data_IF_320325206625
#
_entry.id   IF_320325206625
#
_cell.length_a   1.000
_cell.length_b   1.000
_cell.length_c   1.000
_cell.angle_alpha   90.00
_cell.angle_beta   90.00
_cell.angle_gamma   90.00
#
_symmetry.space_group_name_H-M   'P 1'
#
loop_
_entity.id
_entity.type
_entity.pdbx_description
1 polymer ?
#
# COMPACT_ATOMS: atom_id res chain seq x y z
N UNK A 1 -22.22 -7.56 -3.76
CA UNK A 1 -21.67 -7.78 -4.74
C UNK A 1 -21.79 -9.36 -5.80
N UNK A 2 -21.65 -9.62 -6.89
CA UNK A 2 -21.76 -10.46 -7.29
C UNK A 2 -20.29 -11.13 -7.51
N UNK A 3 -20.07 -12.21 -7.73
CA UNK A 3 -18.86 -12.51 -8.03
C UNK A 3 -18.24 -12.30 -9.67
N UNK A 4 -19.36 -12.52 -9.95
CA UNK A 4 -19.62 -11.94 -11.88
C UNK A 4 -19.37 -10.97 -12.32
N UNK A 5 -19.59 -10.02 -11.16
CA UNK A 5 -19.17 -8.70 -11.73
C UNK A 5 -17.84 -8.30 -10.75
N UNK A 6 -17.30 -8.74 -10.27
CA UNK A 6 -16.20 -8.41 -9.54
C UNK A 6 -14.80 -9.18 -10.29
N UNK A 7 -13.40 -8.20 -10.01
CA UNK A 7 -12.38 -8.97 -10.40
C UNK A 7 -11.52 -9.27 -9.23
N UNK A 8 -11.84 -10.73 -9.65
CA UNK A 8 -11.14 -12.06 -8.70
C UNK A 8 -10.32 -12.71 -9.53
N UNK A 9 -9.18 -12.23 -9.64
CA UNK A 9 -7.70 -12.38 -10.34
C UNK A 9 -6.87 -13.64 -9.60
N UNK A 10 -7.28 -14.86 -9.26
CA UNK A 10 -6.85 -16.21 -8.43
C UNK A 10 -5.56 -16.58 -9.08
N UNK A 11 -4.35 -17.06 -7.95
CA UNK A 11 -3.68 -17.83 -9.27
C UNK A 11 -3.66 -19.32 -8.88
N UNK A 12 -3.45 -20.16 -9.47
CA UNK A 12 -3.41 -21.81 -9.12
C UNK A 12 -2.52 -22.02 -8.37
N UNK A 13 -1.02 -21.48 -9.35
CA UNK A 13 0.43 -21.99 -8.69
C UNK A 13 0.74 -20.28 -7.77
N UNK A 14 1.77 -20.98 -6.94
CA UNK A 14 2.36 -19.74 -6.01
C UNK A 14 3.54 -19.20 -7.08
N UNK A 15 3.45 -17.79 -7.20
CA UNK A 15 5.09 -17.12 -7.68
C UNK A 15 5.90 -17.58 -7.51
N UNK A 16 7.25 -18.64 -7.95
CA UNK A 16 8.24 -18.37 -7.50
C UNK A 16 9.11 -17.37 -7.13
N UNK A 17 8.98 -16.31 -7.32
CA UNK A 17 9.72 -15.24 -6.54
C UNK A 17 8.77 -14.63 -5.27
N UNK A 18 8.01 -15.27 -4.60
CA UNK A 18 7.19 -14.93 -3.43
C UNK A 18 7.82 -15.97 -2.62
N UNK A 19 9.04 -15.52 -1.74
CA UNK A 19 8.99 -15.83 -0.44
C UNK A 19 8.38 -16.26 0.79
N UNK A 20 8.03 -15.14 1.32
CA UNK A 20 6.92 -14.99 2.46
C UNK A 20 5.87 -15.05 2.46
N UNK A 21 4.88 -16.06 3.09
CA UNK A 21 3.50 -17.43 3.04
C UNK A 21 2.73 -15.59 2.37
N UNK A 22 2.53 -14.46 3.60
CA UNK A 22 1.71 -13.66 3.66
C UNK A 22 1.41 -13.25 1.73
N UNK A 23 2.63 -12.63 1.53
CA UNK A 23 3.29 -12.36 0.41
C UNK A 23 2.35 -13.11 -0.51
N UNK A 24 2.94 -14.43 -1.07
CA UNK A 24 2.20 -15.19 -1.50
C UNK A 24 1.14 -15.88 -1.75
N UNK A 25 0.30 -15.56 -0.29
CA UNK A 25 -1.60 -15.69 -0.16
C UNK A 25 -1.88 -14.41 -0.81
N UNK A 26 -1.41 -13.25 -0.91
CA UNK A 26 -2.08 -11.84 -1.64
C UNK A 26 -2.19 -11.76 -2.75
N UNK A 27 -0.92 -12.43 -3.62
CA UNK A 27 -1.06 -12.49 -4.74
C UNK A 27 -1.81 -13.77 -5.51
N UNK A 28 -1.74 -14.88 -4.51
CA UNK A 28 -3.20 -16.35 -5.03
C UNK A 28 -4.24 -15.89 -4.83
N UNK A 29 -4.67 -14.87 -4.09
CA UNK A 29 -5.97 -14.69 -3.87
C UNK A 29 -6.63 -13.62 -4.53
N UNK A 30 -5.75 -12.87 -5.81
CA UNK A 30 -5.73 -11.96 -6.59
C UNK A 30 -5.92 -10.69 -5.78
N UNK A 31 -5.59 -10.60 -4.50
CA UNK A 31 -5.38 -9.05 -3.72
C UNK A 31 -4.28 -7.99 -4.20
N UNK A 32 -3.13 -8.53 -4.76
CA UNK A 32 -2.30 -7.52 -5.51
C UNK A 32 -1.75 -8.09 -6.67
N UNK A 33 -0.97 -7.23 -7.31
CA UNK A 33 0.13 -7.49 -8.58
C UNK A 33 1.35 -6.91 -8.56
N UNK A 34 1.94 -7.63 -8.78
CA UNK A 34 3.17 -6.93 -9.00
C UNK A 34 3.33 -6.24 -10.19
N UNK A 35 3.91 -4.94 -10.42
CA UNK A 35 3.98 -3.71 -11.19
C UNK A 35 5.89 -3.45 -11.47
N UNK A 36 6.48 -3.70 -10.63
CA UNK A 36 8.13 -3.74 -10.25
C UNK A 36 8.46 -4.04 -8.77
N UNK A 37 9.94 -3.86 -8.53
CA UNK A 37 10.31 -4.53 -7.57
C UNK A 37 10.12 -3.34 -6.84
N UNK A 38 9.04 -3.78 -5.37
CA UNK A 38 8.88 -2.87 -4.64
C UNK A 38 7.55 -2.19 -4.67
N UNK A 39 7.08 -2.78 -6.33
CA UNK A 39 5.45 -1.62 -6.19
C UNK A 39 4.29 -2.83 -7.23
N UNK A 40 3.24 -2.58 -6.20
CA UNK A 40 2.43 -3.52 -6.37
C UNK A 40 1.09 -2.60 -6.62
N UNK A 41 0.09 -3.04 -7.38
CA UNK A 41 -0.67 -2.67 -7.66
C UNK A 41 -1.79 -3.42 -6.91
N UNK A 42 -2.71 -2.66 -5.47
CA UNK A 42 -4.04 -2.95 -5.23
C UNK A 42 -5.15 -3.75 -6.10
N UNK A 43 -5.53 -4.82 -5.95
CA UNK A 43 -6.85 -5.14 -6.83
C UNK A 43 -7.95 -5.22 -6.05
N UNK A 44 -8.98 -5.10 -6.31
CA UNK A 44 -10.38 -4.60 -5.88
C UNK A 44 -10.43 -5.53 -4.50
N UNK A 45 -9.95 -6.73 -4.49
CA UNK A 45 -9.64 -7.15 -2.83
C UNK A 45 -9.03 -6.49 -1.71
N UNK A 46 -8.24 -6.73 -2.05
CA UNK A 46 -7.12 -5.93 -1.47
C UNK A 46 -7.37 -4.74 -1.23
N UNK A 47 -7.92 -3.25 -1.77
CA UNK A 47 -8.21 -2.51 -1.75
C UNK A 47 -8.91 -2.47 -0.88
N UNK A 48 -9.80 -3.09 -0.28
CA UNK A 48 -11.34 -3.28 0.39
C UNK A 48 -10.39 -3.19 1.38
N UNK A 49 -9.37 -3.97 1.61
CA UNK A 49 -8.84 -4.70 3.12
C UNK A 49 -7.83 -3.27 3.56
N UNK A 50 -7.23 -2.97 2.59
CA UNK A 50 -6.46 -1.75 3.12
C UNK A 50 -7.47 -0.98 3.25
N UNK A 51 -8.35 -0.40 3.20
CA UNK A 51 -9.35 0.98 3.24
C UNK A 51 -9.80 0.32 4.84
N UNK A 52 -10.37 -0.77 5.48
CA UNK A 52 -11.05 -1.34 6.52
C UNK A 52 -9.62 -0.62 7.59
N UNK A 53 -8.09 -1.28 6.82
CA UNK A 53 -7.46 -0.81 8.04
C UNK A 53 -7.35 0.84 8.31
N UNK A 54 -6.97 1.50 6.89
CA UNK A 54 -7.08 2.86 6.77
C UNK A 54 -7.95 3.60 8.12
N UNK A 55 -9.21 3.23 7.65
CA UNK A 55 -10.70 3.29 8.77
C UNK A 55 -10.64 3.27 9.78
N UNK A 56 -10.36 2.17 10.44
CA UNK A 56 -9.29 1.95 11.57
C UNK A 56 -8.38 2.92 12.25
N UNK A 57 -7.25 2.83 11.38
CA UNK A 57 -5.77 3.87 12.26
C UNK A 57 -6.99 5.53 12.17
N UNK A 58 -7.45 5.64 11.31
CA UNK A 58 -8.40 7.12 11.13
C UNK A 58 -9.20 7.62 12.06
N UNK A 59 -10.24 6.44 12.61
CA UNK A 59 -10.77 6.15 13.40
C UNK A 59 -10.22 6.80 14.95
N UNK A 60 -9.40 5.92 15.45
CA UNK A 60 -8.11 5.98 16.46
C UNK A 60 -7.49 7.38 16.59
N UNK A 61 -7.30 7.87 15.38
CA UNK A 61 -6.80 9.04 15.25
C UNK A 61 -8.03 10.45 15.64
N UNK A 62 -8.54 10.26 15.18
CA UNK A 62 -9.91 11.13 15.52
C UNK A 62 -10.49 11.36 16.96
N UNK A 63 -9.93 10.05 17.33
CA UNK A 63 -10.87 10.08 18.59
C UNK A 63 -9.61 10.74 19.69
N UNK A 64 -7.72 10.31 19.40
CA UNK A 64 -7.19 11.23 19.98
C UNK A 64 -7.15 12.68 20.36
N UNK A 65 -7.94 13.55 18.96
CA UNK A 65 -8.06 14.68 18.72
C UNK A 65 -6.52 15.17 17.66
N UNK A 66 -6.68 13.97 16.30
CA UNK A 66 -5.73 14.66 15.68
C UNK A 66 -6.46 15.10 14.16
N UNK A 67 -5.88 16.24 13.73
CA UNK A 67 -6.74 16.72 11.99
C UNK A 67 -5.89 16.35 11.07
N UNK A 68 -6.47 15.27 10.14
CA UNK A 68 -5.97 14.55 9.18
C UNK A 68 -5.86 15.77 7.86
N UNK A 69 -4.51 16.01 7.43
CA UNK A 69 -4.25 16.68 6.46
C UNK A 69 -3.91 15.39 4.76
N UNK A 70 -4.08 16.17 3.64
CA UNK A 70 -3.01 15.47 2.60
C UNK A 70 -2.30 16.16 1.90
N UNK A 71 -1.00 15.67 2.10
CA UNK A 71 0.31 16.62 1.33
C UNK A 71 0.60 15.79 -0.23
N UNK A 72 0.67 16.70 -0.87
CA UNK A 72 1.41 15.78 -2.28
C UNK A 72 2.93 15.42 -1.99
N UNK A 73 2.98 14.06 -2.36
CA UNK A 73 4.02 13.01 -2.61
C UNK A 73 5.44 13.97 -3.09
N UNK A 74 5.35 14.56 -4.03
CA UNK A 74 6.68 15.40 -4.86
C UNK A 74 6.55 16.63 -3.78
N UNK A 75 7.59 16.49 -2.92
CA UNK A 75 8.17 18.05 -2.68
C UNK A 75 9.03 18.55 -3.23
N UNK A 76 9.45 20.08 -2.78
CA UNK A 76 10.28 20.75 -3.24
C UNK A 76 12.17 20.53 -2.02
N UNK A 77 12.47 20.44 -3.33
CA UNK A 77 14.06 19.78 -2.38
C UNK A 77 14.51 20.85 -1.21
N UNK A 78 13.92 22.42 -1.11
CA UNK A 78 14.55 23.37 -0.31
C UNK A 78 14.14 22.90 1.60
N UNK A 79 12.94 22.55 1.34
CA UNK A 79 12.67 21.85 2.48
C UNK A 79 13.50 21.01 3.34
N UNK A 80 14.14 19.86 2.34
CA UNK A 80 14.90 18.64 3.09
C UNK A 80 16.06 19.50 3.24
N UNK A 81 17.07 20.11 2.40
CA UNK A 81 17.86 20.76 2.65
C UNK A 81 18.00 21.20 4.34
N UNK A 82 16.80 22.70 4.29
CA UNK A 82 16.50 23.19 5.58
C UNK A 82 16.79 22.77 6.98
N UNK A 83 16.05 21.25 6.40
CA UNK A 83 16.37 20.07 8.06
C UNK A 83 17.41 19.54 7.75
N UNK A 84 18.55 19.63 6.91
CA UNK A 84 19.84 18.85 6.73
C UNK A 84 19.69 17.57 6.19
N UNK A 85 18.43 17.15 5.82
CA UNK A 85 17.84 15.61 5.92
C UNK A 85 17.84 14.79 4.55
N UNK A 86 18.47 16.01 3.55
CA UNK A 86 18.62 15.60 2.16
C UNK A 86 19.76 14.64 2.15
N UNK A 87 20.55 14.96 2.79
CA UNK A 87 21.94 14.37 2.53
C UNK A 87 22.38 12.83 3.66
N UNK A 88 21.03 13.23 4.36
CA UNK A 88 21.04 12.39 5.72
C UNK A 88 20.30 10.85 5.18
N UNK A 89 19.31 10.83 4.40
CA UNK A 89 18.32 10.21 3.90
C UNK A 89 19.03 8.59 2.92
N UNK A 90 20.48 9.39 1.99
CA UNK A 90 21.37 8.49 1.57
C UNK A 90 20.78 8.24 -0.21
N UNK A 91 21.51 7.55 -0.86
CA UNK A 91 20.60 7.35 -2.25
C UNK A 91 19.79 6.27 -1.60
N UNK A 92 18.66 6.20 -2.51
CA UNK A 92 17.95 4.68 -2.98
C UNK A 92 18.77 3.83 -3.56
#
# INVERSE_FOLDING_TARGET
MRSSRFLIATLKETPADAEVISHQLMLRAGMIRKLASGLYTWLPLGLRVLRKVENIVRTEMNKSGAQEVLMPVVQPAELWEESGRWQQYGPE
#
